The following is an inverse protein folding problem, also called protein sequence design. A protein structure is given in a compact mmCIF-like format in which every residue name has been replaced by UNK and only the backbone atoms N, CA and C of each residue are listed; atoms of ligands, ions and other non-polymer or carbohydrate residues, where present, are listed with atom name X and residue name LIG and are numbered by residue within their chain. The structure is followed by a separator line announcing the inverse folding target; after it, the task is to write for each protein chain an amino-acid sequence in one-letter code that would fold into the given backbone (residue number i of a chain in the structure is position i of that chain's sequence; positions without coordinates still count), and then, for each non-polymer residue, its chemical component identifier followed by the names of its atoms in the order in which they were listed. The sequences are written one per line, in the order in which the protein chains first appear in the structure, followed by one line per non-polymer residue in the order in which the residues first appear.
data_IF_205918919946
#
_entry.id   IF_205918919946
#
_cell.length_a   1.000
_cell.length_b   1.000
_cell.length_c   1.000
_cell.angle_alpha   90.00
_cell.angle_beta   90.00
_cell.angle_gamma   90.00
#
_symmetry.space_group_name_H-M   'P 1'
#
loop_
_entity.id
_entity.type
_entity.pdbx_description
1 polymer ?
#
# COMPACT_ATOMS: atom_id res chain seq x y z
N UNK A 1 -22.36 -8.19 -16.93
CA UNK A 1 -22.14 -6.44 -17.26
C UNK A 1 -21.70 -6.56 -18.55
N UNK A 2 -22.17 -4.96 -19.25
CA UNK A 2 -21.49 -4.68 -20.38
C UNK A 2 -20.53 -3.97 -20.44
N UNK A 3 -19.23 -4.23 -21.46
CA UNK A 3 -17.91 -3.64 -21.03
C UNK A 3 -17.78 -2.35 -21.28
N UNK A 4 -18.90 -1.49 -22.00
CA UNK A 4 -18.76 -0.11 -21.89
C UNK A 4 -19.47 0.29 -20.29
N UNK A 5 -20.20 -0.38 -19.78
CA UNK A 5 -20.27 0.63 -17.77
C UNK A 5 -19.37 -0.02 -17.12
N UNK A 6 -18.17 -0.78 -17.25
CA UNK A 6 -16.44 -0.84 -16.94
C UNK A 6 -15.83 0.41 -16.90
N UNK A 7 -15.91 0.95 -18.14
CA UNK A 7 -15.16 2.28 -18.57
C UNK A 7 -16.15 3.69 -18.27
N UNK A 8 -17.00 3.72 -17.60
CA UNK A 8 -18.50 4.69 -17.92
C UNK A 8 -17.61 5.98 -17.27
N UNK A 9 -17.03 6.61 -16.04
CA UNK A 9 -16.19 7.21 -15.49
C UNK A 9 -15.11 7.97 -16.53
N UNK A 10 -14.49 7.50 -17.84
CA UNK A 10 -14.11 8.16 -19.28
C UNK A 10 -15.29 8.60 -19.97
N UNK A 11 -16.12 8.67 -19.63
CA UNK A 11 -16.87 9.49 -20.74
C UNK A 11 -16.71 10.92 -19.88
N UNK A 12 -16.61 11.21 -18.82
CA UNK A 12 -16.07 12.66 -18.70
C UNK A 12 -15.00 12.82 -19.27
N UNK A 13 -14.82 14.35 -19.50
CA UNK A 13 -13.54 14.88 -20.50
C UNK A 13 -12.27 14.78 -19.40
N UNK A 14 -12.96 15.58 -18.22
CA UNK A 14 -11.73 16.14 -17.27
C UNK A 14 -11.37 14.72 -16.51
N UNK A 15 -12.30 13.60 -16.89
CA UNK A 15 -11.77 12.62 -15.90
C UNK A 15 -10.84 11.55 -16.48
N UNK A 16 -10.94 11.59 -17.88
CA UNK A 16 -10.10 11.04 -19.17
C UNK A 16 -8.34 11.70 -19.20
N UNK A 17 -8.38 12.89 -19.31
CA UNK A 17 -7.45 13.92 -19.04
C UNK A 17 -7.04 13.83 -17.95
N UNK A 18 -7.29 13.98 -16.88
CA UNK A 18 -6.54 13.23 -15.41
C UNK A 18 -5.98 12.00 -15.55
N UNK A 19 -6.97 10.73 -15.53
CA UNK A 19 -6.43 9.88 -15.43
C UNK A 19 -5.68 9.02 -16.29
N UNK A 20 -5.12 9.91 -17.73
CA UNK A 20 -4.23 9.38 -18.88
C UNK A 20 -2.80 10.03 -18.43
N UNK A 21 -3.09 11.13 -17.55
CA UNK A 21 -1.99 11.78 -16.88
C UNK A 21 -1.42 11.64 -15.52
N UNK A 22 -2.27 10.65 -14.72
CA UNK A 22 -2.04 9.92 -13.03
C UNK A 22 -1.74 8.80 -14.03
N UNK A 23 -1.71 7.98 -15.00
CA UNK A 23 -1.09 6.38 -14.84
C UNK A 23 0.00 6.71 -15.87
N UNK A 24 0.29 7.41 -16.74
CA UNK A 24 2.20 8.29 -16.56
C UNK A 24 2.42 8.68 -15.44
N UNK A 25 2.07 9.07 -14.96
CA UNK A 25 3.19 9.35 -13.56
C UNK A 25 3.06 8.71 -12.64
N UNK A 26 2.19 7.32 -12.00
CA UNK A 26 2.68 6.23 -10.97
C UNK A 26 3.21 5.15 -11.97
N UNK A 27 3.50 5.16 -13.12
CA UNK A 27 4.54 4.12 -13.92
C UNK A 27 5.80 4.71 -13.28
N UNK A 28 6.08 6.23 -13.81
CA UNK A 28 7.32 6.99 -13.31
C UNK A 28 7.45 6.36 -11.89
N UNK A 29 6.43 6.85 -11.01
CA UNK A 29 6.95 7.09 -9.73
C UNK A 29 7.50 5.26 -9.47
N UNK A 30 6.66 4.08 -9.95
CA UNK A 30 6.97 2.85 -9.43
C UNK A 30 8.58 2.33 -10.07
N UNK A 31 8.55 3.17 -11.63
CA UNK A 31 10.22 2.89 -11.92
C UNK A 31 11.05 3.67 -11.01
N UNK A 32 10.79 4.92 -10.57
CA UNK A 32 11.31 5.43 -10.14
C UNK A 32 11.92 4.67 -8.78
N UNK A 33 11.27 4.17 -7.44
CA UNK A 33 11.05 3.64 -6.52
C UNK A 33 12.51 2.10 -6.78
N UNK A 34 12.30 1.62 -7.95
CA UNK A 34 12.82 0.41 -8.33
C UNK A 34 14.28 0.98 -8.30
N UNK A 35 14.26 1.81 -9.56
CA UNK A 35 15.66 2.24 -9.46
C UNK A 35 16.42 3.00 -8.20
N UNK A 36 15.95 3.74 -7.42
CA UNK A 36 15.93 4.07 -6.35
C UNK A 36 16.95 2.81 -5.23
N UNK A 37 15.96 2.01 -5.22
CA UNK A 37 16.21 0.83 -4.61
C UNK A 37 17.72 -0.11 -5.08
N UNK A 38 17.56 -0.02 -6.53
CA UNK A 38 19.07 -0.66 -7.31
C UNK A 38 20.00 0.55 -6.97
N UNK A 39 20.10 1.74 -7.49
CA UNK A 39 20.84 2.77 -6.96
C UNK A 39 21.81 2.63 -5.90
N UNK A 40 20.50 2.49 -4.13
CA UNK A 40 21.34 2.42 -3.20
C UNK A 40 21.99 0.85 -2.90
N UNK A 41 21.38 -0.33 -3.27
CA UNK A 41 22.20 -1.36 -3.11
C UNK A 41 23.64 -1.74 -4.04
N UNK A 42 23.59 -1.14 -5.73
CA UNK A 42 24.46 -1.30 -6.16
C UNK A 42 25.59 -0.40 -6.37
N UNK A 43 25.07 0.49 -6.36
CA UNK A 43 26.44 2.01 -7.14
C UNK A 43 26.47 2.74 -5.89
N UNK A 44 25.54 2.74 -4.55
CA UNK A 44 25.83 3.93 -3.78
C UNK A 44 27.30 3.15 -2.28
N UNK A 45 26.74 1.96 -2.45
CA UNK A 45 26.83 0.94 -1.08
C UNK A 45 27.74 -0.36 -1.65
N UNK A 46 28.04 -1.00 -1.01
CA UNK A 46 28.54 -2.42 -1.22
C UNK A 46 27.62 -3.22 -0.75
N UNK A 47 26.15 -3.46 -1.51
CA UNK A 47 25.16 -4.52 -1.28
C UNK A 47 24.51 -4.16 0.07
N UNK A 48 24.39 -2.77 0.80
CA UNK A 48 23.94 -2.38 1.94
C UNK A 48 22.50 -2.50 1.85
N UNK A 49 21.76 -3.70 2.72
CA UNK A 49 20.65 -3.79 2.73
C UNK A 49 19.26 -2.95 3.77
N UNK A 50 20.53 -2.40 4.82
CA UNK A 50 19.81 -1.69 5.69
C UNK A 50 19.72 -0.32 5.55
N UNK A 51 20.68 0.18 3.98
CA UNK A 51 20.59 1.28 4.07
C UNK A 51 19.04 1.75 2.82
N UNK A 52 19.28 0.21 2.03
CA UNK A 52 17.53 0.48 1.32
C UNK A 52 16.34 0.07 2.51
N UNK A 53 16.79 -0.07 3.79
CA UNK A 53 15.49 -0.30 5.21
C UNK A 53 15.06 1.52 5.39
N UNK A 54 16.74 2.04 5.51
CA UNK A 54 16.45 3.50 5.50
C UNK A 54 15.20 4.25 4.67
N UNK A 55 16.33 3.87 3.43
CA UNK A 55 15.35 5.13 2.29
C UNK A 55 13.58 4.65 2.27
N UNK A 56 13.50 3.10 2.26
CA UNK A 56 12.32 2.74 2.76
C UNK A 56 11.34 3.66 4.03
N UNK A 57 12.24 4.02 5.32
CA UNK A 57 11.97 4.54 6.11
C UNK A 57 11.65 5.89 6.20
N UNK A 58 12.67 6.92 4.96
CA UNK A 58 12.19 7.85 4.86
C UNK A 58 11.19 8.39 4.06
N UNK A 59 10.90 7.40 3.17
CA UNK A 59 9.85 7.66 2.04
C UNK A 59 8.51 7.17 3.00
N UNK A 60 8.27 6.60 4.00
CA UNK A 60 7.06 6.18 4.68
C UNK A 60 6.92 6.68 5.98
N UNK A 61 7.95 6.83 6.56
CA UNK A 61 7.76 7.82 7.76
C UNK A 61 6.83 9.01 7.49
N UNK A 62 7.77 9.88 7.11
CA UNK A 62 6.58 11.54 7.05
C UNK A 62 4.99 11.18 6.74
N UNK A 63 4.45 9.66 6.19
CA UNK A 63 3.09 9.50 5.64
C UNK A 63 2.14 9.26 7.10
N UNK A 64 3.00 8.65 7.74
CA UNK A 64 2.63 8.43 9.30
C UNK A 64 3.01 10.07 10.34
N UNK A 65 3.99 10.03 9.89
CA UNK A 65 3.95 11.72 10.86
C UNK A 65 2.80 12.78 10.48
N UNK A 66 2.77 13.21 9.43
CA UNK A 66 2.02 14.32 9.14
C UNK A 66 0.52 13.59 8.73
N UNK A 67 0.38 13.10 9.01
CA UNK A 67 -1.42 12.22 8.88
C UNK A 67 -2.09 13.34 9.49
N UNK A 68 -2.09 14.14 10.93
CA UNK A 68 -3.15 15.20 11.14
C UNK A 68 -3.21 16.12 10.45
N UNK A 69 -1.78 16.72 9.95
CA UNK A 69 -1.86 17.58 8.85
C UNK A 69 -2.06 17.44 7.31
N UNK A 70 -2.08 16.49 7.23
CA UNK A 70 -2.57 16.25 5.64
C UNK A 70 -4.11 16.11 5.34
N UNK A 71 -5.24 15.74 6.19
CA UNK A 71 -6.30 16.06 6.99
C UNK A 71 -6.90 17.42 6.88
N UNK A 72 -6.21 18.00 7.75
CA UNK A 72 -6.07 19.56 7.81
C UNK A 72 -5.89 20.47 6.21
N UNK A 73 -5.02 20.06 5.55
CA UNK A 73 -4.93 20.61 4.10
C UNK A 73 -5.32 20.44 3.25
N UNK A 74 -5.95 18.70 3.66
CA UNK A 74 -6.84 18.51 2.35
C UNK A 74 -8.38 19.27 2.56
N UNK A 75 -8.59 19.52 3.73
CA UNK A 75 -10.18 20.04 4.16
C UNK A 75 -9.99 21.22 3.99
N UNK A 76 -9.31 22.16 4.22
CA UNK A 76 -8.64 23.42 4.00
C UNK A 76 -8.46 24.47 2.81
N UNK A 77 -7.73 23.74 2.01
CA UNK A 77 -6.70 24.53 0.66
C UNK A 77 -7.54 23.76 -0.30
N UNK A 78 -7.21 24.52 -1.47
CA UNK A 78 -7.99 23.83 -2.96
C UNK A 78 -6.93 22.86 -3.23
N UNK A 79 -7.70 21.29 -3.75
CA UNK A 79 -6.96 20.54 -3.90
C UNK A 79 -6.62 20.38 -5.44
N UNK A 80 -6.71 20.84 -6.07
CA UNK A 80 -5.86 21.53 -7.39
C UNK A 80 -4.73 21.41 -7.40
N UNK A 81 -4.94 23.09 -6.68
CA UNK A 81 -3.50 23.69 -5.98
C UNK A 81 -2.14 23.08 -5.16
N UNK A 82 -3.10 22.28 -4.52
CA UNK A 82 -2.24 21.58 -3.60
C UNK A 82 -1.87 20.47 -4.34
N UNK A 83 -2.56 20.08 -5.22
CA UNK A 83 -2.10 18.32 -6.17
C UNK A 83 -0.88 19.35 -7.02
N UNK A 84 -0.71 20.31 -7.72
CA UNK A 84 0.05 20.90 -8.58
C UNK A 84 1.43 21.39 -7.87
N UNK A 85 1.17 21.66 -6.23
CA UNK A 85 2.21 21.89 -5.58
C UNK A 85 3.33 20.42 -5.22
N UNK A 86 2.29 19.87 -4.69
CA UNK A 86 3.15 18.11 -4.43
C UNK A 86 3.75 17.74 -5.80
N UNK A 87 2.88 17.63 -6.55
CA UNK A 87 3.45 16.84 -8.36
C UNK A 87 4.74 17.80 -8.66
N UNK A 88 4.53 19.46 -8.51
CA UNK A 88 5.61 19.65 -8.61
C UNK A 88 7.10 19.12 -8.00
N UNK A 89 6.68 19.53 -6.71
CA UNK A 89 7.77 18.78 -5.58
C UNK A 89 8.48 17.64 -5.99
N UNK A 90 7.84 16.92 -6.52
CA UNK A 90 7.74 15.66 -6.31
C UNK A 90 8.79 15.42 -7.84
N UNK A 91 7.94 15.58 -9.11
CA UNK A 91 9.09 16.11 -9.97
C UNK A 91 10.37 17.14 -10.37
N UNK A 92 10.14 18.02 -9.31
CA UNK A 92 11.87 18.59 -9.18
C UNK A 92 12.33 17.91 -8.73
N UNK A 93 12.38 17.22 -7.52
CA UNK A 93 13.40 15.94 -6.67
C UNK A 93 13.85 14.87 -7.59
N UNK A 94 12.52 14.41 -8.19
CA UNK A 94 13.21 13.17 -9.47
C UNK A 94 14.37 13.74 -10.32
N UNK A 95 13.86 14.96 -10.88
CA UNK A 95 14.65 15.67 -11.97
C UNK A 95 16.01 15.61 -11.07
N UNK A 96 16.08 16.42 -10.20
CA UNK A 96 17.20 16.53 -9.65
C UNK A 96 18.29 15.25 -9.30
N UNK A 97 17.50 14.59 -8.96
CA UNK A 97 17.79 12.95 -8.20
C UNK A 97 18.69 12.41 -9.61
N UNK A 98 17.88 12.13 -10.62
CA UNK A 98 18.43 12.37 -11.94
C UNK A 98 19.81 12.90 -12.02
N UNK A 99 19.28 14.18 -12.62
CA UNK A 99 20.67 15.07 -13.08
C UNK A 99 22.15 14.17 -12.04
N UNK A 100 21.65 14.55 -10.82
CA UNK A 100 23.15 14.14 -9.68
C UNK A 100 23.53 12.65 -9.83
N UNK A 101 22.50 11.88 -10.63
CA UNK A 101 22.92 10.58 -10.45
C UNK A 101 24.04 10.42 -11.85
N UNK A 102 23.37 10.78 -13.01
CA UNK A 102 24.02 11.13 -14.13
C UNK A 102 25.46 11.35 -14.21
N UNK A 103 25.27 13.06 -13.65
CA UNK A 103 27.02 13.48 -13.47
C UNK A 103 27.90 13.15 -12.28
N UNK A 104 27.05 11.89 -11.84
CA UNK A 104 28.36 11.54 -10.70
C UNK A 104 28.26 11.83 -9.78
N UNK A 105 27.52 12.70 -9.02
CA UNK A 105 27.18 13.94 -7.88
C UNK A 105 26.54 12.96 -7.23
N UNK A 106 26.10 12.12 -7.11
CA UNK A 106 25.14 11.45 -6.02
C UNK A 106 25.73 10.88 -4.60
N UNK A 107 25.51 11.03 -3.65
CA UNK A 107 25.30 10.22 -2.56
C UNK A 107 24.88 9.65 -1.71
N UNK A 108 25.16 8.71 -1.05
CA UNK A 108 23.52 7.99 -0.74
C UNK A 108 22.83 8.84 0.76
N UNK A 109 23.21 10.02 1.41
CA UNK A 109 22.77 11.12 1.86
C UNK A 109 21.59 11.72 1.33
N UNK A 110 22.39 11.99 -0.05
CA UNK A 110 21.29 12.98 -0.97
C UNK A 110 19.97 12.17 -1.36
N UNK A 111 20.21 10.44 -1.36
CA UNK A 111 18.93 9.69 -1.22
C UNK A 111 18.32 9.80 -0.39
N UNK A 112 18.78 9.74 0.73
CA UNK A 112 18.08 9.98 1.67
C UNK A 112 17.16 11.17 2.33
N UNK A 113 17.44 12.43 1.98
CA UNK A 113 17.31 13.37 1.93
C UNK A 113 15.92 14.02 0.75
N UNK A 114 16.16 12.75 -0.36
CA UNK A 114 15.38 12.97 -1.55
C UNK A 114 14.39 12.06 -0.84
N UNK A 115 14.22 10.65 -0.02
CA UNK A 115 13.66 9.68 0.07
C UNK A 115 12.14 10.58 0.71
N UNK A 116 12.72 11.20 1.69
CA UNK A 116 12.29 11.76 2.93
C UNK A 116 11.44 13.21 2.67
N UNK A 117 11.80 13.84 1.33
CA UNK A 117 11.08 15.45 0.98
C UNK A 117 10.04 14.77 -0.05
N UNK A 118 10.37 13.57 -0.57
CA UNK A 118 9.82 12.87 -1.51
C UNK A 118 8.07 12.24 -0.58
N UNK A 119 8.46 11.42 0.44
CA UNK A 119 7.15 11.11 1.93
C UNK A 119 6.72 12.20 2.18
N UNK A 120 7.24 13.53 2.48
CA UNK A 120 6.81 15.04 3.02
C UNK A 120 5.55 14.91 1.65
N UNK A 121 5.88 15.09 0.34
CA UNK A 121 5.28 15.65 -0.70
C UNK A 121 3.83 14.64 -0.89
N UNK A 122 4.59 13.53 -1.17
CA UNK A 122 3.55 11.85 -1.05
C UNK A 122 2.28 11.81 -0.30
N UNK A 123 2.94 12.34 1.50
CA UNK A 123 1.61 12.41 2.45
C UNK A 123 0.90 13.14 2.35
N UNK A 124 0.63 14.88 1.70
CA UNK A 124 -0.01 15.13 1.23
C UNK A 124 -0.96 14.95 0.05
N UNK A 125 -0.02 14.14 -1.18
CA UNK A 125 -0.68 14.04 -2.68
C UNK A 125 -1.96 13.21 -2.26
N UNK A 126 -1.45 11.87 -1.40
CA UNK A 126 -2.55 10.19 -1.17
C UNK A 126 -4.01 10.70 -1.55
N UNK A 127 -4.41 11.60 0.16
CA UNK A 127 -5.44 11.79 0.23
C UNK A 127 -6.25 13.16 -0.35
N UNK A 128 -5.52 14.02 -1.08
CA UNK A 128 -6.23 15.14 -1.80
C UNK A 128 -6.41 14.65 -3.59
N UNK A 129 -5.45 13.65 -3.87
CA UNK A 129 -5.93 12.86 -4.47
C UNK A 129 -7.23 12.11 -5.39
N UNK A 130 -7.40 11.34 -4.05
CA UNK A 130 -8.32 10.68 -3.65
C UNK A 130 -9.89 11.43 -3.53
N UNK A 131 -10.25 12.68 -2.91
CA UNK A 131 -11.10 13.75 -3.29
C UNK A 131 -11.31 14.29 -4.39
N UNK A 132 -10.01 15.17 -4.72
CA UNK A 132 -10.28 15.09 -6.45
C UNK A 132 -10.55 14.20 -7.35
N UNK A 133 -10.66 13.08 -7.24
CA UNK A 133 -11.19 12.11 -8.19
C UNK A 133 -12.15 12.19 -7.85
N UNK A 134 -13.18 12.45 -7.00
CA UNK A 134 -14.47 12.41 -7.00
C UNK A 134 -15.49 13.58 -6.82
N UNK A 135 -14.70 14.67 -7.13
CA UNK A 135 -14.81 16.17 -8.13
C UNK A 135 -14.76 16.08 -9.22
N UNK A 136 -14.27 15.33 -9.90
CA UNK A 136 -14.13 15.00 -11.52
C UNK A 136 -15.48 14.28 -11.83
N UNK A 137 -15.95 13.12 -11.08
CA UNK A 137 -17.05 12.62 -11.93
C UNK A 137 -18.22 12.48 -11.45
N UNK A 138 -18.23 13.17 -10.19
CA UNK A 138 -19.82 13.02 -9.02
C UNK A 138 -20.22 11.89 -8.66
N UNK A 139 -21.05 11.71 -7.75
CA UNK A 139 -21.44 10.48 -7.11
C UNK A 139 -22.02 9.22 -7.81
N UNK A 140 -22.70 9.62 -9.06
CA UNK A 140 -23.00 8.50 -9.53
C UNK A 140 -21.99 7.76 -10.38
N UNK A 141 -21.16 7.93 -10.77
CA UNK A 141 -19.71 7.55 -11.29
C UNK A 141 -18.33 7.23 -10.30
N UNK A 142 -18.85 7.65 -9.10
CA UNK A 142 -17.90 7.94 -8.05
C UNK A 142 -16.94 6.22 -8.01
N UNK A 143 -17.80 5.36 -7.67
CA UNK A 143 -17.63 3.79 -7.55
C UNK A 143 -16.67 3.48 -8.86
N UNK A 144 -16.79 3.82 -10.31
CA UNK A 144 -15.80 3.13 -11.22
C UNK A 144 -14.96 4.00 -11.21
N UNK A 145 -14.48 5.25 -10.95
CA UNK A 145 -14.08 6.20 -10.99
C UNK A 145 -12.41 5.88 -9.92
N UNK A 146 -13.26 5.45 -8.83
CA UNK A 146 -12.26 4.49 -7.79
C UNK A 146 -11.92 3.21 -8.05
N UNK A 147 -12.48 2.53 -9.05
CA UNK A 147 -12.24 1.03 -9.77
C UNK A 147 -11.19 1.77 -10.29
N UNK A 148 -11.22 2.39 -11.46
CA UNK A 148 -9.93 2.62 -12.98
C UNK A 148 -8.97 3.24 -12.07
N UNK A 149 -8.90 4.04 -10.94
CA UNK A 149 -7.21 4.52 -10.65
C UNK A 149 -7.06 3.53 -9.98
N UNK A 150 -7.89 2.68 -8.96
CA UNK A 150 -6.91 1.54 -8.57
C UNK A 150 -6.85 0.42 -9.25
N UNK A 151 -6.87 0.30 -10.66
CA UNK A 151 -6.74 -0.40 -11.53
C UNK A 151 -5.22 0.29 -12.06
N UNK A 152 -5.69 1.54 -12.53
CA UNK A 152 -4.35 2.14 -13.02
C UNK A 152 -3.12 2.13 -12.10
N UNK A 153 -3.49 1.98 -10.67
CA UNK A 153 -2.10 2.22 -10.30
C UNK A 153 -1.83 0.59 -9.59
N UNK A 154 -2.91 -0.01 -9.58
CA UNK A 154 -1.92 -1.73 -9.95
C UNK A 154 -1.28 -1.96 -11.00
N UNK A 155 -1.89 -1.72 -12.26
CA UNK A 155 -0.88 -1.57 -13.49
C UNK A 155 0.29 -1.19 -13.63
N UNK A 156 0.53 0.18 -13.08
CA UNK A 156 1.77 0.93 -12.72
C UNK A 156 2.51 0.08 -11.95
N UNK A 157 2.23 -0.44 -10.71
CA UNK A 157 3.04 -0.99 -9.75
C UNK A 157 3.53 -2.31 -10.54
N UNK A 158 3.19 -2.96 -11.60
CA UNK A 158 3.66 -4.08 -12.43
C UNK A 158 4.51 -3.57 -13.22
N UNK A 159 4.01 -2.81 -14.28
CA UNK A 159 4.58 -2.09 -15.45
C UNK A 159 5.74 -1.63 -15.17
N UNK A 160 6.06 -0.48 -14.04
CA UNK A 160 6.59 0.45 -13.93
C UNK A 160 8.39 -0.59 -13.25
N UNK A 161 8.68 -1.26 -12.74
CA UNK A 161 9.61 -1.92 -12.24
C UNK A 161 9.95 -2.83 -13.51
N UNK A 162 9.52 -3.34 -14.13
CA UNK A 162 10.12 -3.90 -15.58
C UNK A 162 10.55 -2.66 -16.30
N UNK A 163 9.55 -1.74 -16.69
CA UNK A 163 10.61 -0.51 -17.43
C UNK A 163 11.49 -0.09 -16.59
N UNK A 164 11.73 0.39 -15.33
CA UNK A 164 13.01 0.28 -14.91
C UNK A 164 13.94 -0.13 -15.01
N UNK A 165 13.80 -1.66 -15.04
CA UNK A 165 15.16 -2.95 -15.15
C UNK A 165 15.34 -2.27 -16.65
N UNK A 166 14.64 -2.09 -17.72
CA UNK A 166 14.82 -2.05 -18.98
C UNK A 166 15.54 -0.42 -19.03
N UNK A 167 15.14 0.26 -17.93
CA UNK A 167 16.23 1.87 -18.46
C UNK A 167 17.14 1.32 -17.77
N UNK A 168 17.16 1.40 -16.78
CA UNK A 168 18.77 1.20 -16.03
C UNK A 168 19.74 0.08 -17.01
N UNK A 169 19.58 -1.03 -17.48
CA UNK A 169 20.44 -2.13 -18.32
C UNK A 169 20.18 -1.39 -19.45
N UNK A 170 19.97 -0.15 -20.46
CA UNK A 170 20.05 0.27 -21.74
C UNK A 170 21.07 1.53 -21.27
N UNK A 171 20.35 2.58 -20.46
CA UNK A 171 21.31 3.79 -20.09
C UNK A 171 21.29 4.29 -18.86
N UNK A 172 21.37 3.56 -18.08
CA UNK A 172 21.86 3.63 -16.66
C UNK A 172 20.74 4.32 -15.54
N UNK A 173 20.66 4.20 -14.76
CA UNK A 173 19.87 4.57 -13.41
C UNK A 173 19.38 5.66 -13.18
N UNK A 174 20.37 7.04 -13.76
CA UNK A 174 19.80 8.44 -13.91
C UNK A 174 18.39 8.26 -14.63
N UNK A 175 18.58 7.74 -15.74
CA UNK A 175 17.51 8.01 -16.76
C UNK A 175 16.16 7.94 -15.81
N UNK A 176 16.07 6.78 -15.53
CA UNK A 176 14.83 6.40 -14.85
C UNK A 176 14.25 7.45 -13.82
N UNK A 177 15.34 8.08 -13.48
CA UNK A 177 14.80 9.60 -12.18
C UNK A 177 14.42 10.81 -13.40
N UNK A 178 15.16 10.49 -14.27
CA UNK A 178 14.76 12.13 -15.22
C UNK A 178 13.16 11.76 -16.15
N UNK A 179 13.12 10.32 -16.14
CA UNK A 179 12.24 9.97 -17.37
C UNK A 179 10.55 10.38 -15.98
N UNK A 180 11.19 9.66 -15.10
CA UNK A 180 9.95 9.47 -13.94
C UNK A 180 9.55 11.37 -13.30
N UNK A 181 10.64 11.98 -13.25
CA UNK A 181 10.68 13.65 -13.32
C UNK A 181 9.71 14.54 -14.51
N UNK A 182 10.10 13.44 -15.23
CA UNK A 182 9.44 14.12 -16.63
C UNK A 182 7.93 13.81 -17.03
N UNK A 183 7.64 12.36 -16.35
CA UNK A 183 6.30 12.07 -16.10
C UNK A 183 5.54 13.35 -15.47
N UNK A 184 5.67 13.83 -14.04
CA UNK A 184 5.47 14.51 -13.52
C UNK A 184 4.30 15.72 -14.57
N UNK A 185 5.20 16.31 -15.38
CA UNK A 185 4.42 16.95 -16.29
C UNK A 185 3.37 17.26 -17.21
N UNK A 186 2.98 15.60 -17.46
CA UNK A 186 1.69 14.62 -17.51
C UNK A 186 0.60 14.98 -17.04
N UNK A 187 0.86 15.50 -15.46
CA UNK A 187 -0.23 14.93 -14.54
C UNK A 187 -0.38 16.88 -14.34
N UNK A 188 0.11 17.64 -14.41
CA UNK A 188 0.89 19.18 -14.28
C UNK A 188 -0.30 19.47 -15.69
N UNK A 189 0.25 19.25 -16.66
CA UNK A 189 -0.62 19.67 -17.46
C UNK A 189 -1.80 18.91 -17.73
N UNK A 190 -2.30 18.17 -17.41
CA UNK A 190 -3.70 17.75 -17.23
C UNK A 190 -4.31 18.28 -16.14
N UNK A 191 -3.81 18.42 -14.90
CA UNK A 191 -4.63 19.49 -13.89
C UNK A 191 -4.23 20.56 -14.70
N UNK A 192 -3.50 21.72 -15.38
CA UNK A 192 -3.76 23.11 -16.23
C UNK A 192 -4.93 23.30 -17.29
N UNK A 193 -5.46 21.90 -17.83
CA UNK A 193 -5.87 21.64 -19.19
C UNK A 193 -7.28 21.40 -18.32
N UNK A 194 -7.82 20.71 -17.05
CA UNK A 194 -9.22 20.76 -16.91
C UNK A 194 -9.97 22.16 -16.57
N UNK A 195 -11.04 22.17 -16.88
CA UNK A 195 -12.38 22.52 -17.05
C UNK A 195 -12.97 22.77 -15.55
N UNK A 196 -12.74 22.88 -14.67
CA UNK A 196 -13.22 22.75 -13.18
C UNK A 196 -14.27 23.95 -13.14
N UNK A 197 -15.15 23.64 -13.88
CA UNK A 197 -16.88 24.07 -13.49
C UNK A 197 -16.80 23.42 -12.05
N UNK A 198 -17.13 24.57 -10.93
CA UNK A 198 -17.53 24.82 -9.41
C UNK A 198 -18.39 24.85 -9.35
N UNK A 199 -19.17 22.98 -9.75
CA UNK A 199 -20.36 22.38 -9.56
C UNK A 199 -20.33 21.19 -8.31
N UNK A 200 -19.33 20.74 -8.50
CA UNK A 200 -19.60 19.46 -7.34
C UNK A 200 -19.37 20.23 -5.74
N UNK A 201 -20.47 21.04 -4.82
CA UNK A 201 -20.29 21.04 -3.86
C UNK A 201 -19.43 20.58 -2.99
N UNK A 202 -18.62 20.70 -1.94
CA UNK A 202 -17.85 19.71 -1.24
C UNK A 202 -18.80 19.38 -0.38
N UNK A 203 -19.12 18.27 -0.55
CA UNK A 203 -19.58 17.19 0.70
C UNK A 203 -18.70 17.49 2.49
N UNK A 204 -18.35 18.56 2.76
CA UNK A 204 -17.76 18.47 4.43
C UNK A 204 -18.26 16.60 4.86
N UNK A 205 -17.43 16.11 5.19
CA UNK A 205 -17.45 14.97 5.78
C UNK A 205 -17.57 15.42 7.22
N UNK A 206 -18.79 15.33 7.90
CA UNK A 206 -18.92 15.21 9.07
C UNK A 206 -17.97 15.24 10.24
N UNK A 207 -17.01 15.84 10.83
CA UNK A 207 -15.95 15.60 11.67
C UNK A 207 -16.48 14.91 12.70
N UNK A 208 -16.08 13.62 12.81
CA UNK A 208 -16.91 12.59 14.00
C UNK A 208 -15.39 13.13 14.93
N UNK A 209 -15.79 14.70 15.78
CA UNK A 209 -15.01 14.81 16.98
C UNK A 209 -14.73 13.11 17.69
N UNK A 210 -13.83 12.64 17.93
CA UNK A 210 -13.31 11.51 18.46
C UNK A 210 -12.09 10.61 18.74
N UNK A 211 -11.81 11.23 19.63
CA UNK A 211 -10.45 10.53 20.00
C UNK A 211 -9.40 9.40 19.46
N UNK A 212 -8.73 9.02 18.81
CA UNK A 212 -8.04 8.09 18.77
C UNK A 212 -7.68 6.86 19.72
N UNK A 213 -7.81 7.64 21.12
CA UNK A 213 -7.47 7.19 22.25
C UNK A 213 -8.48 5.95 22.28
N UNK A 214 -10.04 6.98 21.94
CA UNK A 214 -11.26 5.88 22.23
C UNK A 214 -11.55 4.69 21.11
N UNK A 215 -10.98 4.81 19.88
CA UNK A 215 -10.39 3.89 18.92
C UNK A 215 -9.45 2.54 19.33
N UNK A 216 -8.52 3.28 19.93
CA UNK A 216 -7.52 1.98 20.82
C UNK A 216 -8.59 1.26 21.99
N UNK A 217 -8.60 2.01 23.04
CA UNK A 217 -9.47 1.39 23.68
C UNK A 217 -10.88 0.63 23.43
N UNK A 218 -11.56 0.85 22.22
CA UNK A 218 -12.38 0.04 21.74
C UNK A 218 -11.74 -1.09 20.73
N UNK A 219 -11.30 -1.08 20.63
CA UNK A 219 -9.79 -1.99 19.65
C UNK A 219 -9.34 -3.12 21.07
N UNK A 220 -9.05 -2.82 21.72
CA UNK A 220 -8.70 -3.45 23.11
C UNK A 220 -9.85 -4.13 23.64
N UNK A 221 -10.96 -3.62 23.76
CA UNK A 221 -11.75 -4.03 23.99
C UNK A 221 -12.68 -5.49 23.23
N UNK A 222 -12.12 -5.76 22.35
CA UNK A 222 -12.60 -6.47 21.38
C UNK A 222 -11.41 -7.62 20.75
N UNK A 223 -11.43 -8.35 21.10
CA UNK A 223 -10.54 -9.73 20.65
C UNK A 223 -10.08 -10.07 19.62
N UNK A 224 -11.33 -9.94 18.34
CA UNK A 224 -11.48 -10.01 17.09
C UNK A 224 -10.60 -8.68 16.42
N UNK A 225 -11.02 -7.49 16.55
CA UNK A 225 -10.11 -6.55 16.25
C UNK A 225 -8.64 -6.43 16.92
N UNK A 226 -8.42 -6.69 17.85
CA UNK A 226 -7.71 -6.74 18.40
C UNK A 226 -5.99 -7.51 17.87
N UNK A 227 -6.23 -9.03 17.41
CA UNK A 227 -5.92 -10.10 16.75
C UNK A 227 -5.87 -9.28 15.12
N UNK A 228 -6.25 -8.95 14.88
CA UNK A 228 -6.20 -8.21 13.28
C UNK A 228 -5.50 -7.39 12.93
N UNK A 229 -5.15 -6.34 13.90
CA UNK A 229 -4.38 -5.02 14.31
C UNK A 229 -3.15 -5.95 14.61
N UNK A 230 -2.95 -7.18 15.43
CA UNK A 230 -1.99 -7.73 15.98
C UNK A 230 -1.22 -8.19 14.55
N UNK A 231 -1.80 -9.26 13.76
CA UNK A 231 -1.23 -9.87 12.14
C UNK A 231 -1.30 -8.87 11.67
N UNK A 232 -1.91 -7.29 11.29
CA UNK A 232 -1.35 -6.67 10.66
C UNK A 232 0.21 -6.19 10.85
N UNK A 233 0.37 -5.65 12.45
CA UNK A 233 1.25 -5.23 12.57
C UNK A 233 2.73 -6.66 12.11
N UNK A 234 2.24 -7.57 12.49
CA UNK A 234 3.16 -8.64 12.14
C UNK A 234 3.30 -8.86 10.85
N UNK A 235 2.77 -8.85 10.31
CA UNK A 235 3.21 -8.85 8.59
C UNK A 235 3.39 -7.58 7.89
N UNK A 236 2.71 -6.53 8.47
CA UNK A 236 2.82 -5.21 7.82
C UNK A 236 4.71 -4.88 8.12
N UNK A 237 5.22 -5.16 9.35
CA UNK A 237 6.29 -4.65 10.00
C UNK A 237 7.05 -5.77 9.06
N UNK A 238 7.48 -6.70 9.45
CA UNK A 238 8.02 -7.57 9.11
C UNK A 238 8.00 -8.36 7.66
N UNK A 239 6.90 -8.63 7.32
CA UNK A 239 6.48 -9.19 6.04
C UNK A 239 6.68 -8.25 4.70
N UNK A 240 6.77 -7.06 4.98
CA UNK A 240 5.62 -6.82 3.72
C UNK A 240 7.06 -5.66 3.57
N UNK A 241 8.31 -6.08 3.01
CA UNK A 241 9.35 -5.24 2.75
C UNK A 241 9.84 -6.13 1.85
N UNK A 242 9.33 -5.84 0.54
CA UNK A 242 9.62 -6.85 -0.39
C UNK A 242 11.00 -6.08 -1.58
N UNK A 243 10.54 -4.41 -1.50
CA UNK A 243 12.26 -4.22 -1.99
C UNK A 243 13.59 -4.84 -1.43
N UNK A 244 13.38 -4.87 -0.24
CA UNK A 244 14.38 -5.52 0.44
C UNK A 244 14.64 -7.09 -0.01
N UNK A 245 13.39 -7.60 0.49
CA UNK A 245 13.63 -9.27 -0.16
C UNK A 245 13.90 -9.15 -1.27
N UNK A 246 13.11 -8.80 -2.51
CA UNK A 246 13.61 -8.92 -4.14
C UNK A 246 15.06 -8.25 -4.62
N UNK A 247 15.22 -6.83 -4.07
CA UNK A 247 16.32 -6.57 -4.22
C UNK A 247 17.43 -7.49 -4.08
N UNK A 248 17.72 -7.77 -2.58
CA UNK A 248 19.34 -8.64 -2.09
C UNK A 248 19.34 -9.95 -2.95
N UNK A 249 18.15 -10.70 -2.84
CA UNK A 249 18.08 -12.07 -3.67
C UNK A 249 18.63 -11.72 -4.82
N UNK A 250 17.82 -10.91 -5.48
CA UNK A 250 18.37 -10.47 -7.08
C UNK A 250 19.95 -10.40 -7.21
N UNK A 251 20.26 -9.50 -6.08
CA UNK A 251 21.56 -8.79 -6.34
C UNK A 251 22.90 -9.39 -5.92
N UNK A 252 22.40 -10.55 -4.57
CA UNK A 252 23.43 -10.97 -3.94
C UNK A 252 23.61 -12.39 -3.48
N UNK A 253 21.81 -13.08 -4.09
CA UNK A 253 21.97 -14.90 -4.24
C UNK A 253 21.98 -15.07 -5.79
N UNK A 254 21.31 -14.34 -6.72
CA UNK A 254 21.16 -14.87 -7.86
C UNK A 254 22.19 -13.98 -8.85
N UNK A 255 23.07 -12.83 -8.06
CA UNK A 255 23.41 -12.16 -9.40
C UNK A 255 23.36 -11.95 -10.90
N UNK A 256 21.54 -11.10 -10.28
CA UNK A 256 20.98 -10.83 -11.63
C UNK A 256 21.48 -9.05 -12.00
N UNK A 257 21.02 -8.93 -13.21
CA UNK A 257 21.20 -7.49 -13.56
C UNK A 257 20.06 -6.65 -12.99
N UNK A 258 20.21 -5.38 -13.68
CA UNK A 258 18.66 -4.53 -13.02
C UNK A 258 17.61 -5.10 -14.27
N UNK A 259 17.64 -5.64 -15.15
CA UNK A 259 16.46 -6.53 -16.02
C UNK A 259 15.99 -7.48 -14.90
N UNK A 260 16.27 -8.30 -14.52
CA UNK A 260 16.29 -9.44 -13.83
C UNK A 260 15.39 -9.04 -12.45
N UNK A 261 16.36 -7.72 -12.10
CA UNK A 261 15.17 -7.67 -10.64
C UNK A 261 14.09 -6.56 -10.55
N UNK A 262 13.90 -5.70 -12.09
CA UNK A 262 12.46 -5.18 -12.53
C UNK A 262 11.71 -6.63 -12.86
N UNK A 263 12.06 -7.43 -13.61
CA UNK A 263 10.80 -8.62 -13.96
C UNK A 263 10.47 -9.30 -12.30
N UNK A 264 11.44 -9.31 -11.54
CA UNK A 264 11.09 -9.97 -10.36
C UNK A 264 9.96 -9.10 -9.55
N UNK A 265 10.12 -8.11 -9.16
CA UNK A 265 9.62 -7.26 -8.71
C UNK A 265 8.12 -7.28 -9.75
N UNK A 266 7.73 -7.64 -10.73
CA UNK A 266 6.66 -7.34 -11.79
C UNK A 266 6.38 -8.80 -11.13
N UNK A 267 6.38 -9.66 -11.12
CA UNK A 267 5.98 -11.00 -10.68
C UNK A 267 5.21 -10.83 -9.88
N UNK A 268 5.88 -10.34 -8.61
CA UNK A 268 5.27 -10.06 -7.49
C UNK A 268 4.21 -9.41 -7.10
N UNK A 269 3.88 -8.04 -7.95
CA UNK A 269 2.83 -7.59 -8.67
C UNK A 269 1.74 -8.11 -9.09
N UNK A 270 1.88 -9.23 -10.40
CA UNK A 270 1.01 -10.35 -10.65
C UNK A 270 0.17 -11.12 -9.49
N UNK A 271 1.19 -11.35 -9.01
CA UNK A 271 0.60 -11.97 -7.65
C UNK A 271 -0.25 -11.27 -6.75
N UNK A 272 0.32 -10.52 -6.80
CA UNK A 272 -0.69 -9.03 -5.93
C UNK A 272 -2.45 -8.72 -6.70
N UNK A 273 -2.18 -8.79 -7.59
CA UNK A 273 -3.40 -8.48 -8.72
C UNK A 273 -4.05 -9.78 -8.79
N UNK A 274 -3.96 -11.20 -8.98
CA UNK A 274 -4.30 -12.37 -8.98
C UNK A 274 -4.75 -12.43 -7.03
N UNK A 275 -4.37 -11.77 -6.13
CA UNK A 275 -4.78 -11.79 -4.87
C UNK A 275 -5.64 -11.29 -4.47
N UNK A 276 -6.16 -10.08 -4.92
CA UNK A 276 -7.03 -8.47 -5.66
C UNK A 276 -8.43 -9.23 -6.17
N UNK A 277 -8.14 -10.30 -6.88
CA UNK A 277 -9.48 -10.28 -7.89
C UNK A 277 -9.97 -11.55 -6.93
N UNK A 278 -9.17 -12.75 -6.37
CA UNK A 278 -9.56 -13.70 -5.51
C UNK A 278 -9.84 -13.53 -4.34
N UNK A 279 -10.08 -12.29 -3.87
CA UNK A 279 -10.19 -11.79 -3.01
C UNK A 279 -11.76 -10.90 -3.01
N UNK A 280 -11.91 -10.10 -4.47
CA UNK A 280 -13.33 -9.88 -4.91
C UNK A 280 -14.39 -10.02 -5.19
N UNK A 281 -13.98 -11.98 -5.70
CA UNK A 281 -14.74 -12.82 -5.94
C UNK A 281 -15.59 -13.80 -4.44
N UNK A 282 -15.44 -12.91 -3.27
CA UNK A 282 -16.13 -13.35 -2.01
C UNK A 282 -16.94 -12.27 -1.18
N UNK A 283 -17.98 -13.41 -1.28
CA UNK A 283 -19.51 -12.47 -1.35
C UNK A 283 -19.36 -11.72 0.24
N UNK A 284 -18.67 -12.79 1.29
CA UNK A 284 -18.18 -12.26 2.68
C UNK A 284 -16.87 -12.19 3.51
N UNK A 285 -16.40 -11.48 3.43
CA UNK A 285 -14.86 -11.55 3.81
C UNK A 285 -15.16 -12.54 5.52
N UNK A 286 -14.31 -13.61 5.66
CA UNK A 286 -14.23 -14.49 7.05
C UNK A 286 -13.12 -14.44 7.80
N UNK A 287 -13.23 -14.34 8.80
CA UNK A 287 -11.96 -14.42 9.78
C UNK A 287 -10.88 -15.96 9.13
N UNK A 288 -11.29 -17.19 9.06
CA UNK A 288 -10.95 -17.65 7.57
C UNK A 288 -9.97 -17.40 6.97
N UNK A 289 -10.78 -16.28 5.87
CA UNK A 289 -10.01 -16.07 4.64
C UNK A 289 -8.67 -15.40 5.48
N UNK A 290 -8.76 -14.69 6.44
CA UNK A 290 -7.44 -13.69 6.91
C UNK A 290 -6.94 -14.72 6.96
N UNK A 291 -6.53 -16.03 8.09
CA UNK A 291 -5.98 -16.86 8.37
C UNK A 291 -5.50 -17.52 7.00
N UNK A 292 -5.82 -17.86 5.79
CA UNK A 292 -5.61 -18.23 4.81
C UNK A 292 -4.42 -17.57 3.96
N UNK A 293 -4.85 -16.00 4.10
CA UNK A 293 -3.86 -15.15 3.40
C UNK A 293 -2.80 -14.89 4.06
N UNK A 294 -2.69 -15.21 5.38
CA UNK A 294 -1.71 -14.98 6.53
C UNK A 294 -0.81 -16.33 5.83
N UNK A 295 -1.65 -17.55 6.35
CA UNK A 295 -0.74 -18.78 5.84
C UNK A 295 -0.28 -18.84 4.34
N UNK A 296 -0.94 -18.69 3.44
CA UNK A 296 0.00 -18.15 2.29
C UNK A 296 0.95 -17.24 2.13
N UNK A 297 0.97 -16.40 2.45
CA UNK A 297 2.50 -15.28 2.86
C UNK A 297 2.97 -16.17 3.35
N UNK A 298 2.81 -16.52 4.69
CA UNK A 298 4.32 -17.45 5.44
C UNK A 298 4.56 -18.49 4.65
N UNK A 299 3.60 -19.10 3.65
CA UNK A 299 4.54 -20.44 2.61
C UNK A 299 5.34 -19.91 1.65
N UNK A 300 4.56 -18.48 1.10
CA UNK A 300 4.94 -18.21 0.31
C UNK A 300 6.61 -17.13 0.22
N UNK A 301 6.94 -17.10 1.32
CA UNK A 301 8.05 -16.59 2.14
C UNK A 301 9.20 -17.38 2.42
N UNK A 302 8.42 -18.73 3.20
CA UNK A 302 9.59 -20.09 3.24
C UNK A 302 9.93 -20.70 2.04
N UNK A 303 8.82 -20.62 0.51
CA UNK A 303 9.42 -21.29 -0.31
C UNK A 303 10.79 -20.19 -1.09
N UNK A 304 10.27 -18.48 -1.21
CA UNK A 304 10.98 -18.05 -1.41
C UNK A 304 12.03 -17.89 -0.84
N UNK A 305 12.58 -18.36 0.42
CA UNK A 305 13.87 -18.50 1.23
C UNK A 305 14.85 -19.42 1.30
N UNK A 306 13.90 -20.78 0.73
CA UNK A 306 14.33 -22.22 0.16
C UNK A 306 14.91 -22.09 -1.26
N UNK A 307 14.21 -21.04 -2.50
CA UNK A 307 14.37 -21.08 -3.86
C UNK A 307 15.87 -21.29 -4.49
N UNK A 308 16.17 -22.41 -4.78
CA UNK A 308 17.64 -22.51 -5.21
C UNK A 308 17.91 -21.64 -6.70
N UNK A 309 16.49 -21.21 -7.33
CA UNK A 309 16.88 -20.48 -8.97
C UNK A 309 16.13 -19.33 -8.72
N UNK A 310 16.46 -18.40 -9.78
CA UNK A 310 16.14 -17.45 -9.88
C UNK A 310 14.33 -17.69 -10.22
N UNK A 311 14.09 -18.59 -10.92
CA UNK A 311 12.71 -19.20 -11.69
C UNK A 311 12.18 -19.13 -10.64
N UNK A 312 12.43 -20.36 -9.58
CA UNK A 312 11.84 -20.88 -8.36
C UNK A 312 11.41 -19.76 -7.25
N UNK A 313 12.06 -18.79 -7.15
CA UNK A 313 12.06 -17.45 -6.86
C UNK A 313 11.22 -16.68 -7.17
N UNK A 314 10.76 -16.39 -8.52
CA UNK A 314 9.76 -15.86 -8.98
C UNK A 314 8.22 -16.84 -9.17
N UNK A 315 8.35 -17.97 -9.13
CA UNK A 315 6.75 -18.38 -8.62
C UNK A 315 6.35 -18.34 -7.34
N UNK A 316 7.27 -17.98 -6.56
CA UNK A 316 7.38 -17.97 -4.92
C UNK A 316 6.88 -16.75 -4.23
N UNK A 317 7.45 -15.29 -5.68
CA UNK A 317 6.84 -14.14 -5.59
C UNK A 317 5.57 -14.38 -5.91
N UNK A 318 4.96 -14.79 -7.22
CA UNK A 318 3.59 -14.80 -7.06
C UNK A 318 2.52 -15.34 -6.00
N UNK A 319 2.93 -16.71 -4.98
CA UNK A 319 2.69 -16.82 -4.02
C UNK A 319 2.38 -15.66 -3.16
N UNK A 320 3.61 -15.33 -2.92
CA UNK A 320 3.43 -14.47 -1.88
C UNK A 320 2.65 -12.80 -1.72
N UNK A 321 2.29 -12.55 -3.02
CA UNK A 321 1.93 -11.47 -3.78
C UNK A 321 0.02 -11.78 -3.45
N UNK A 322 -0.20 -13.07 -3.95
CA UNK A 322 -1.97 -13.80 -3.79
C UNK A 322 -1.45 -13.24 -2.08
N UNK A 323 -0.94 -14.29 -1.09
CA UNK A 323 -1.05 -13.97 0.56
C UNK A 323 -1.01 -12.64 0.82
N UNK A 324 -0.03 -11.74 0.41
CA UNK A 324 -0.52 -10.63 1.22
C UNK A 324 -1.49 -9.76 0.23
N UNK A 325 -1.52 -9.69 -0.78
CA UNK A 325 -3.21 -8.73 -1.05
C UNK A 325 -4.12 -9.42 -0.40
N UNK A 326 -4.85 -10.97 -0.60
CA UNK A 326 -5.70 -11.56 0.36
C UNK A 326 -5.72 -11.07 1.60
N UNK A 327 -4.77 -10.94 2.21
CA UNK A 327 -4.50 -10.99 3.93
C UNK A 327 -4.59 -9.38 4.05
N UNK A 328 -3.95 -8.16 3.22
CA UNK A 328 -4.19 -6.93 3.43
C UNK A 328 -5.83 -6.59 3.25
N UNK A 329 -6.83 -6.80 2.06
CA UNK A 329 -8.01 -6.85 1.53
C UNK A 329 -8.87 -7.77 2.62
N UNK A 330 -8.50 -9.22 3.12
CA UNK A 330 -9.87 -9.19 4.07
C UNK A 330 -9.69 -7.98 5.44
N UNK A 331 -8.45 -8.18 5.90
CA UNK A 331 -7.92 -7.28 7.18
C UNK A 331 -8.58 -5.80 6.85
N UNK A 332 -9.08 -5.19 6.01
CA UNK A 332 -9.79 -4.24 5.57
C UNK A 332 -11.14 -4.25 5.81
N UNK A 333 -11.71 -4.82 4.90
CA UNK A 333 -12.74 -5.50 5.04
C UNK A 333 -13.66 -6.16 6.67
N UNK A 334 -12.84 -6.77 7.05
CA UNK A 334 -13.43 -7.52 8.21
C UNK A 334 -13.40 -6.56 9.48
N UNK A 335 -12.08 -5.33 9.17
CA UNK A 335 -12.22 -3.85 10.07
C UNK A 335 -13.65 -3.11 10.35
N UNK A 336 -14.33 -3.05 8.64
CA UNK A 336 -15.14 -2.40 8.25
C UNK A 336 -16.51 -2.84 8.90
N UNK A 337 -16.79 -4.63 8.65
CA UNK A 337 -17.60 -4.87 8.96
C UNK A 337 -17.29 -5.29 10.29
N UNK A 338 -16.85 -5.78 10.89
CA UNK A 338 -17.24 -6.10 12.57
C UNK A 338 -17.12 -4.69 13.44
N UNK A 339 -17.01 -3.59 12.82
CA UNK A 339 -16.60 -2.25 13.95
C UNK A 339 -18.42 -1.57 13.52
N UNK A 340 -18.88 -0.93 14.84
CA UNK A 340 -20.03 -0.06 15.01
C UNK A 340 -19.51 0.92 13.96
N UNK A 341 -21.26 1.09 13.46
CA UNK A 341 -20.76 2.30 12.21
C UNK A 341 -19.92 4.10 13.20
N UNK A 342 -20.21 4.00 14.24
CA UNK A 342 -19.96 5.38 14.70
C UNK A 342 -18.46 5.69 15.27
N UNK A 343 -17.66 3.90 15.65
CA UNK A 343 -16.28 3.67 15.81
C UNK A 343 -15.47 3.39 14.14
N UNK A 344 -16.08 3.00 13.54
CA UNK A 344 -15.28 2.79 12.25
C UNK A 344 -14.15 3.52 11.36
N UNK A 345 -14.77 4.93 11.59
CA UNK A 345 -13.49 5.97 11.45
C UNK A 345 -12.48 5.76 11.68
N UNK A 346 -12.39 5.46 13.52
CA UNK A 346 -11.60 5.63 14.23
C UNK A 346 -10.53 4.20 14.28
N UNK A 347 -11.66 3.04 14.06
CA UNK A 347 -10.85 2.05 13.94
C UNK A 347 -10.11 1.95 12.69
N UNK A 348 -10.68 2.23 11.77
CA UNK A 348 -9.64 2.61 9.94
C UNK A 348 -8.56 3.07 10.26
N UNK A 349 -8.73 4.39 10.82
CA UNK A 349 -7.59 4.97 11.32
C UNK A 349 -5.94 4.53 11.65
N UNK A 350 -6.30 3.57 12.91
CA UNK A 350 -5.91 2.83 13.63
C UNK A 350 -5.32 1.65 13.05
N UNK A 351 -6.27 0.79 11.27
CA UNK A 351 -5.51 0.62 11.00
C UNK A 351 -4.81 0.72 9.85
N UNK A 352 -4.48 2.02 9.12
CA UNK A 352 -3.85 2.80 8.82
C UNK A 352 -2.83 3.44 9.33
N UNK A 353 -2.91 3.87 10.27
CA UNK A 353 -1.50 4.38 11.21
C UNK A 353 -1.16 2.49 11.76
N UNK A 354 -1.25 1.68 11.54
CA UNK A 354 0.04 0.42 12.09
C UNK A 354 0.20 -0.37 10.49
N UNK A 355 -0.55 0.18 9.27
CA UNK A 355 -0.24 -0.81 8.33
C UNK A 355 1.01 0.56 7.24
N UNK A 356 0.92 1.84 7.67
CA UNK A 356 1.76 3.02 7.25
C UNK A 356 3.06 2.63 8.47
N UNK A 357 3.16 2.80 9.69
CA UNK A 357 4.12 2.61 10.36
C UNK A 357 4.66 1.34 10.68
N UNK A 358 4.39 0.41 9.78
CA UNK A 358 5.01 -1.00 10.29
C UNK A 358 6.74 -0.98 9.22
N UNK A 359 6.23 -0.47 7.61
CA UNK A 359 7.56 -0.07 6.96
C UNK A 359 8.65 0.53 7.98
N UNK A 360 8.58 1.80 8.18
CA UNK A 360 9.79 2.55 8.57
C UNK A 360 10.47 2.20 10.13
N UNK A 361 9.91 0.91 10.59
CA UNK A 361 10.15 0.30 12.12
C UNK A 361 11.10 -1.13 11.05
N UNK A 362 10.19 -1.76 10.65
CA UNK A 362 10.44 -3.13 10.31
C UNK A 362 11.60 -3.34 8.56
N UNK A 363 11.92 -2.26 7.96
CA UNK A 363 12.53 -2.22 7.08
C UNK A 363 13.91 -2.16 7.01
N UNK A 364 14.09 -1.10 8.09
CA UNK A 364 16.15 -1.15 8.70
C UNK A 364 16.39 -2.72 9.20
N UNK A 365 15.47 -3.15 10.20
CA UNK A 365 15.65 -4.34 10.73
C UNK A 365 15.87 -5.48 9.92
N UNK A 366 15.24 -6.08 9.30
CA UNK A 366 14.87 -6.56 7.90
C UNK A 366 16.21 -6.57 6.90
N UNK A 367 16.34 -5.42 6.79
CA UNK A 367 17.69 -4.97 5.74
C UNK A 367 19.02 -5.14 6.67
N UNK A 368 19.14 -4.86 8.18
CA UNK A 368 19.88 -5.44 8.90
C UNK A 368 20.25 -7.25 8.72
N UNK A 369 19.04 -7.71 9.02
CA UNK A 369 19.17 -9.17 8.98
C UNK A 369 19.87 -10.04 7.78
N UNK A 370 19.52 -8.61 7.10
CA UNK A 370 20.27 -9.13 5.07
C UNK A 370 21.16 -9.20 5.41
N UNK A 371 21.94 -8.01 5.76
CA UNK A 371 23.49 -7.79 5.08
C UNK A 371 23.98 -9.05 6.49
N UNK A 372 23.63 -9.07 7.59
CA UNK A 372 24.39 -10.07 8.18
C UNK A 372 24.22 -11.30 8.13
N UNK A 373 22.95 -11.74 8.03
CA UNK A 373 22.68 -13.51 8.10
C UNK A 373 22.72 -13.55 6.73
N UNK A 374 22.34 -12.77 5.78
CA UNK A 374 22.29 -12.96 4.39
C UNK A 374 20.64 -13.13 4.03
N UNK A 375 20.67 -12.57 2.70
CA UNK A 375 19.04 -12.59 1.63
C UNK A 375 18.21 -13.59 2.07
N UNK A 376 18.62 -14.78 2.21
CA UNK A 376 17.45 -15.41 2.69
C UNK A 376 16.76 -15.55 4.00
N UNK A 377 18.01 -15.02 5.01
CA UNK A 377 17.37 -14.43 6.05
C UNK A 377 16.15 -13.37 6.24
N UNK A 378 15.80 -12.54 5.91
CA UNK A 378 15.61 -11.73 5.41
C UNK A 378 14.25 -12.12 5.22
N UNK A 379 13.95 -13.44 4.22
CA UNK A 379 12.90 -13.52 3.93
C UNK A 379 12.39 -14.99 5.25
N UNK A 380 13.50 -15.14 5.70
CA UNK A 380 13.18 -15.99 7.07
C UNK A 380 11.95 -15.57 7.91
N UNK A 381 12.58 -13.79 8.06
CA UNK A 381 11.35 -13.16 8.90
C UNK A 381 9.92 -12.65 8.72
N UNK A 382 10.25 -12.94 6.95
CA UNK A 382 8.86 -12.50 6.54
C UNK A 382 8.24 -13.92 6.57
N UNK A 383 8.58 -15.22 6.82
CA UNK A 383 7.82 -16.39 7.14
C UNK A 383 7.50 -16.56 8.27
N UNK A 384 8.42 -16.07 9.23
CA UNK A 384 8.22 -15.89 10.70
C UNK A 384 7.26 -15.46 11.22
N UNK A 385 7.41 -14.09 10.67
CA UNK A 385 6.02 -13.29 10.40
C UNK A 385 4.62 -13.84 9.85
N UNK A 386 4.19 -14.10 9.04
CA UNK A 386 3.08 -15.07 8.92
C UNK A 386 3.17 -15.96 9.89
N UNK A 387 3.92 -17.08 10.61
CA UNK A 387 3.64 -17.67 10.59
C UNK A 387 2.90 -17.55 12.25
N UNK A 388 3.72 -16.71 12.60
CA UNK A 388 3.10 -16.00 14.20
C UNK A 388 1.78 -15.55 14.07
N UNK A 389 1.20 -14.56 12.63
CA UNK A 389 0.09 -14.16 12.29
C UNK A 389 -0.95 -15.57 12.51
N UNK A 390 -0.45 -16.49 11.79
CA UNK A 390 -1.57 -17.80 11.86
C UNK A 390 -1.75 -17.84 13.22
N UNK A 391 -0.52 -18.38 14.21
CA UNK A 391 -0.79 -18.71 15.63
C UNK A 391 -1.90 -17.60 16.18
N UNK A 392 -1.83 -16.38 15.86
CA UNK A 392 -2.82 -15.07 16.54
C UNK A 392 -3.94 -15.50 16.14
N UNK A 393 -4.76 -15.98 15.13
CA UNK A 393 -5.43 -16.47 13.97
C UNK A 393 -6.10 -17.70 14.77
N UNK A 394 -5.02 -18.98 14.82
CA UNK A 394 -6.03 -20.20 15.69
C UNK A 394 -6.22 -20.05 16.85
N UNK A 395 -5.17 -19.29 17.74
CA UNK A 395 -5.22 -18.59 19.47
C UNK A 395 -6.38 -17.87 19.60
N UNK A 396 -7.15 -17.18 18.86
CA UNK A 396 -8.73 -16.10 18.61
C UNK A 396 -9.92 -17.02 18.38
N UNK A 397 -9.54 -18.07 17.67
CA UNK A 397 -10.78 -19.19 16.93
C UNK A 397 -10.74 -19.28 18.01
N UNK A 398 -10.04 -20.75 18.80
CA UNK A 398 -10.25 -21.40 19.69
C UNK A 398 -11.15 -20.75 21.22
N UNK A 399 -10.14 -19.79 20.75
CA UNK A 399 -10.68 -18.57 22.46
C UNK A 399 -12.29 -18.41 22.05
N UNK A 400 -12.84 -18.18 20.62
CA UNK A 400 -14.03 -17.90 19.89
C UNK A 400 -15.28 -19.26 20.49
N UNK A 401 -14.67 -19.87 20.29
CA UNK A 401 -15.11 -21.96 20.35
C UNK A 401 -15.16 -21.87 21.28
N UNK A 402 -14.43 -22.06 22.27
CA UNK A 402 -14.34 -22.15 23.71
C UNK A 402 -15.27 -21.26 24.81
N UNK A 403 -15.81 -20.15 24.36
CA UNK A 403 -16.69 -19.28 25.15
C UNK A 403 -18.03 -19.70 24.89
N UNK A 404 -18.48 -20.66 26.54
CA UNK A 404 -20.14 -21.04 25.94
C UNK A 404 -20.78 -20.24 25.77
N UNK A 405 -21.79 -20.65 24.62
CA UNK A 405 -22.90 -19.71 24.34
C UNK A 405 -23.56 -19.60 25.51
N UNK A 406 -23.10 -18.88 26.69
CA UNK A 406 -24.00 -18.20 27.72
C UNK A 406 -25.02 -16.65 27.00
N UNK A 407 -26.08 -17.17 26.78
CA UNK A 407 -27.23 -16.92 27.02
C UNK A 407 -27.84 -15.77 26.17
N UNK A 408 -28.06 -15.69 24.67
CA UNK A 408 -29.41 -15.43 24.26
C UNK A 408 -30.26 -15.94 24.38
N UNK A 409 -30.88 -16.10 25.75
CA UNK A 409 -32.30 -15.76 25.54
C UNK A 409 -32.94 -14.63 26.07
N UNK A 410 -33.00 -14.47 25.22
CA UNK A 410 -34.11 -13.36 25.20
C UNK A 410 -35.03 -13.55 26.15
N UNK A 411 -35.76 -12.85 26.55
CA UNK A 411 -36.91 -13.19 27.39
C UNK A 411 -38.06 -13.11 26.74
N UNK A 412 -39.41 -14.38 27.45
CA UNK A 412 -39.87 -14.49 26.47
C UNK A 412 -41.12 -13.47 26.13
N UNK A 413 -41.71 -12.63 25.29
CA UNK A 413 -41.99 -12.12 24.54
C UNK A 413 -43.50 -12.03 25.78
N UNK A 414 -44.08 -11.00 26.35
CA UNK A 414 -45.20 -11.86 26.91
C UNK A 414 -46.57 -11.53 26.26
N UNK A 415 -47.20 -12.66 26.25
CA UNK A 415 -48.38 -12.97 25.95
C UNK A 415 -49.18 -12.22 25.33
N UNK A 416 -49.93 -11.78 24.63
CA UNK A 416 -50.79 -10.59 24.38
C UNK A 416 -52.57 -11.48 25.27
N UNK A 417 -52.68 -11.36 26.51
CA UNK A 417 -54.10 -11.63 27.39
C UNK A 417 -54.00 -12.08 28.17
N UNK A 418 -54.11 -10.76 28.84
CA UNK A 418 -54.42 -10.10 30.34
C UNK A 418 -54.56 -8.88 30.23
N UNK A 419 -55.77 -8.47 29.58
CA UNK A 419 -56.38 -7.04 30.07
C UNK A 419 -56.89 -7.36 31.23
N UNK A 420 -56.63 -6.82 32.20
CA UNK A 420 -58.27 -6.62 33.40
C UNK A 420 -59.45 -5.99 32.82
N UNK A 421 -60.61 -6.91 32.63
CA UNK A 421 -61.76 -6.14 32.64
C UNK A 421 -62.12 -5.60 34.12
N UNK A 422 -62.53 -4.30 34.06
CA UNK A 422 -63.56 -3.22 35.04
C UNK A 422 -63.40 -2.23 34.39
#
# INVERSE_FOLDING_TARGET
MSFLGTFRSLRSPNYRIWAAGALVSNIGTWMQRTAQDWLVLTQLTPHNAAAVGIVMSLQFGPQLLLLPWTGFAADHYDQRKLLIVTQAVMGLLALTLGVFTITGFVELWHVYVFAFLSGCASAFDAPVRQIFVAELVGEKDLSNAIALNSTSFNMARMIGPAVAGLTIASVGTGWAFLLNGSSFFAVLASLFFLRVSGQHAKVRALRTKGSLTEGLRYVWARPDLKAILLMLFLIGTFGMNFPIFISTMAVTAFHTDARGYGLLTSTLAIGTIAGALLAAGRERPQFKSLLNGAAIFGVGCTLAALAPNYWLFAVALVIIGVGAMTFSNTTNSLMQLTTEPAMRGRVIALRVGVALGGTPIGAPIVGWVADHLGPRWALVVGAVSGILAVGVAVYTIKRQLDRPASITSAPPSPTPGDSPTT
#
